data_IF_542904534019
#
_entry.id   IF_542904534019
#
_cell.length_a   1.000
_cell.length_b   1.000
_cell.length_c   1.000
_cell.angle_alpha   90.00
_cell.angle_beta   90.00
_cell.angle_gamma   90.00
#
_symmetry.space_group_name_H-M   'P 1'
#
loop_
_entity.id
_entity.type
_entity.pdbx_description
1 polymer ?
#
# COMPACT_ATOMS: atom_id res chain seq x y z
N UNK A 1 -3.78 35.68 -7.56
CA UNK A 1 -3.25 34.24 -8.02
C UNK A 1 -4.69 33.31 -7.74
N UNK A 2 -4.79 32.14 -8.22
CA UNK A 2 -5.81 31.77 -8.49
C UNK A 2 -6.22 31.18 -7.16
N UNK A 3 -8.00 31.42 -6.54
CA UNK A 3 -8.28 30.98 -5.69
C UNK A 3 -7.92 29.51 -4.90
N UNK A 4 -7.91 28.27 -5.54
CA UNK A 4 -6.90 27.54 -4.89
C UNK A 4 -6.14 27.14 -4.52
N UNK A 5 -4.95 28.14 -4.65
CA UNK A 5 -3.77 28.67 -3.74
C UNK A 5 -3.84 29.12 -2.09
N UNK A 6 -4.84 29.80 -2.02
CA UNK A 6 -4.76 30.44 -0.95
C UNK A 6 -5.56 29.51 -0.07
N UNK A 7 -6.80 28.59 -0.52
CA UNK A 7 -7.29 27.89 0.16
C UNK A 7 -6.31 26.67 0.87
N UNK A 8 -5.72 26.12 -0.46
CA UNK A 8 -4.82 25.28 -0.07
C UNK A 8 -3.59 25.00 0.50
N UNK A 9 -3.07 26.46 0.81
CA UNK A 9 -1.92 26.11 1.24
C UNK A 9 -2.02 27.92 2.48
N UNK A 10 -0.58 27.29 3.60
CA UNK A 10 -0.14 28.36 4.49
C UNK A 10 0.88 28.56 4.24
N UNK A 11 1.43 29.43 5.45
CA UNK A 11 3.06 29.97 5.98
C UNK A 11 4.07 29.87 4.36
N UNK A 12 3.27 31.01 3.40
CA UNK A 12 4.36 31.38 2.12
C UNK A 12 5.30 31.62 2.46
N UNK A 13 6.02 31.63 1.51
CA UNK A 13 7.33 31.90 1.38
C UNK A 13 7.19 32.80 -0.26
N UNK A 14 8.41 34.00 -0.10
CA UNK A 14 8.53 35.10 -1.06
C UNK A 14 10.01 35.17 -1.56
N UNK A 15 10.14 34.50 -3.07
CA UNK A 15 11.35 34.74 -3.65
C UNK A 15 11.72 36.04 -4.60
N UNK A 16 12.11 37.02 -4.52
CA UNK A 16 12.32 37.65 -5.60
C UNK A 16 13.33 38.13 -6.11
N UNK A 17 13.48 37.82 -7.20
CA UNK A 17 14.88 38.32 -7.97
C UNK A 17 14.36 39.58 -9.19
N UNK A 18 15.39 41.08 -8.87
CA UNK A 18 14.99 41.92 -9.51
C UNK A 18 15.89 41.69 -10.61
N UNK A 19 15.55 41.94 -11.68
CA UNK A 19 16.29 42.14 -12.80
C UNK A 19 16.57 43.49 -13.08
N UNK A 20 17.47 43.83 -13.79
CA UNK A 20 17.99 44.92 -13.94
C UNK A 20 19.49 45.18 -15.28
N UNK A 21 19.42 45.82 -16.36
CA UNK A 21 20.20 45.62 -16.99
C UNK A 21 21.00 47.42 -17.00
N UNK A 22 20.58 48.40 -16.10
CA UNK A 22 21.15 49.28 -16.03
C UNK A 22 22.23 48.78 -15.11
N UNK A 23 23.36 49.77 -15.71
CA UNK A 23 24.91 49.51 -14.78
C UNK A 23 25.09 50.76 -13.53
N UNK A 24 23.68 51.66 -13.37
CA UNK A 24 24.08 52.71 -13.14
C UNK A 24 22.58 52.57 -11.92
N UNK A 25 23.39 52.63 -10.07
CA UNK A 25 22.67 52.36 -9.50
C UNK A 25 21.89 50.77 -8.73
N UNK A 26 21.45 51.13 -7.91
CA UNK A 26 21.07 49.76 -7.48
C UNK A 26 19.31 49.56 -6.81
N UNK A 27 18.78 48.97 -7.50
CA UNK A 27 17.56 48.38 -7.69
C UNK A 27 16.88 47.57 -6.40
N UNK A 28 15.93 48.54 -5.36
CA UNK A 28 15.47 47.50 -4.61
C UNK A 28 14.23 47.10 -4.47
N UNK A 29 13.91 45.77 -4.39
CA UNK A 29 12.73 45.04 -4.19
C UNK A 29 12.45 44.62 -2.60
N UNK A 30 11.07 44.73 -2.51
CA UNK A 30 10.11 43.94 -1.38
C UNK A 30 8.91 43.72 -1.03
N UNK A 31 8.60 42.45 -0.48
CA UNK A 31 6.68 42.72 -0.60
C UNK A 31 6.43 43.38 1.04
N UNK A 32 5.00 44.20 0.45
CA UNK A 32 5.10 45.22 1.66
C UNK A 32 3.31 44.16 1.86
N UNK A 33 2.98 43.80 1.15
CA UNK A 33 1.49 43.04 1.95
C UNK A 33 1.74 41.34 1.40
N UNK A 34 1.63 40.60 2.37
CA UNK A 34 1.53 39.18 2.03
C UNK A 34 0.51 38.45 1.77
N UNK A 35 0.47 37.19 1.08
CA UNK A 35 -0.42 37.00 0.34
C UNK A 35 -1.77 36.58 1.15
N UNK A 36 -2.53 37.64 0.86
CA UNK A 36 -4.15 37.81 1.75
C UNK A 36 -5.26 37.58 0.40
N UNK A 37 -6.05 37.00 0.30
CA UNK A 37 -7.51 36.82 -0.78
C UNK A 37 -6.78 36.73 -2.32
N UNK A 38 -5.63 36.25 -2.34
CA UNK A 38 -5.22 35.53 -3.69
C UNK A 38 -3.92 36.64 -4.49
N UNK A 39 -3.76 37.52 -3.41
CA UNK A 39 -3.10 39.18 -3.64
C UNK A 39 -1.88 39.01 -2.94
N UNK A 40 -1.01 39.13 -3.26
CA UNK A 40 0.35 40.29 -2.57
C UNK A 40 0.95 41.43 -3.30
N UNK A 41 1.78 42.56 -2.57
CA UNK A 41 2.32 43.26 -2.94
C UNK A 41 4.05 43.56 -3.07
N UNK A 42 4.40 43.65 -4.85
CA UNK A 42 5.68 44.10 -3.91
C UNK A 42 5.81 45.34 -4.22
N UNK A 43 6.80 46.28 -3.82
CA UNK A 43 7.36 47.51 -4.15
C UNK A 43 8.40 47.72 -4.63
N UNK A 44 8.63 48.28 -5.18
CA UNK A 44 10.14 49.02 -5.91
C UNK A 44 10.50 50.50 -5.40
N UNK A 45 11.81 50.66 -5.38
CA UNK A 45 12.36 51.97 -5.44
C UNK A 45 12.17 52.68 -6.76
N UNK A 46 12.49 52.24 -7.90
CA UNK A 46 12.53 52.62 -8.95
C UNK A 46 11.13 52.21 -9.85
N UNK A 47 10.71 53.04 -11.21
CA UNK A 47 9.89 52.95 -11.55
C UNK A 47 9.63 51.78 -12.66
N UNK A 48 9.34 51.27 -13.43
CA UNK A 48 9.36 50.49 -14.51
C UNK A 48 10.10 49.06 -14.06
N UNK A 49 10.45 48.53 -13.11
CA UNK A 49 11.64 47.73 -12.50
C UNK A 49 10.62 46.22 -12.90
N UNK A 50 11.57 45.35 -13.42
CA UNK A 50 11.37 44.07 -14.02
C UNK A 50 11.73 43.25 -12.48
N UNK A 51 10.66 42.24 -11.71
CA UNK A 51 10.69 41.60 -11.11
C UNK A 51 10.73 40.11 -10.97
N UNK A 52 11.63 39.48 -11.46
CA UNK A 52 11.06 37.58 -11.32
C UNK A 52 10.74 37.27 -10.04
N UNK A 53 9.85 36.57 -9.41
CA UNK A 53 9.21 36.02 -8.55
C UNK A 53 8.30 34.89 -8.67
N UNK A 54 9.03 34.04 -7.53
CA UNK A 54 7.95 33.16 -7.12
C UNK A 54 7.25 33.03 -5.40
N UNK A 55 6.60 32.42 -5.11
CA UNK A 55 5.51 32.10 -3.75
C UNK A 55 5.33 30.65 -3.82
N UNK A 56 5.67 30.39 -2.79
CA UNK A 56 5.69 28.83 -2.34
C UNK A 56 4.83 28.77 -1.06
N UNK A 57 3.73 27.99 -0.57
CA UNK A 57 3.20 27.77 0.69
C UNK A 57 3.44 25.97 0.87
N UNK A 58 2.86 25.65 2.05
CA UNK A 58 3.01 24.61 2.53
C UNK A 58 1.74 24.08 2.42
N UNK A 59 1.22 22.85 1.66
CA UNK A 59 -0.31 22.19 1.07
C UNK A 59 -1.01 21.95 3.24
N UNK A 60 -2.25 22.19 3.03
CA UNK A 60 -2.94 22.24 4.39
C UNK A 60 -4.24 21.34 4.23
N UNK A 61 -4.45 20.42 2.90
CA UNK A 61 -5.50 20.30 2.57
C UNK A 61 -6.06 18.94 3.78
N UNK A 62 -7.14 18.66 3.87
CA UNK A 62 -7.08 17.44 5.23
C UNK A 62 -6.36 15.79 5.13
N UNK A 63 -6.50 15.87 3.59
CA UNK A 63 -5.06 14.73 3.60
C UNK A 63 -4.15 14.97 3.60
N UNK A 64 -3.48 15.88 3.38
CA UNK A 64 -2.19 15.76 3.33
C UNK A 64 -1.38 15.88 4.80
N UNK A 65 -2.49 16.86 5.64
CA UNK A 65 -2.33 16.79 7.39
C UNK A 65 -2.62 15.57 7.85
N UNK A 66 -3.27 14.93 7.11
CA UNK A 66 -3.28 13.45 7.75
C UNK A 66 -2.58 12.72 7.40
N UNK A 67 -1.51 12.68 6.03
CA UNK A 67 -0.58 11.91 5.55
C UNK A 67 0.66 12.58 5.31
N UNK A 68 0.93 13.15 6.20
CA UNK A 68 2.06 14.07 5.61
C UNK A 68 3.24 13.42 5.55
N UNK A 69 3.60 13.56 4.59
CA UNK A 69 5.39 12.74 4.03
C UNK A 69 6.39 13.80 5.09
N UNK A 70 7.11 12.47 5.37
CA UNK A 70 8.30 13.32 6.48
C UNK A 70 9.54 13.38 5.68
N UNK A 71 10.22 14.83 5.69
CA UNK A 71 10.91 15.31 5.20
C UNK A 71 12.60 14.01 4.96
N UNK A 72 12.32 13.51 6.54
CA UNK A 72 13.85 12.69 6.57
C UNK A 72 12.99 11.52 7.37
N UNK A 73 13.02 9.52 7.21
CA UNK A 73 12.70 9.01 7.82
C UNK A 73 14.06 7.74 7.86
N UNK A 74 14.38 6.95 8.89
CA UNK A 74 15.52 6.16 9.05
C UNK A 74 14.80 5.19 8.34
N UNK A 75 15.82 4.46 7.27
CA UNK A 75 15.51 3.35 6.65
C UNK A 75 15.06 2.22 7.56
N UNK A 76 14.44 1.29 7.57
CA UNK A 76 14.10 0.17 8.63
C UNK A 76 15.48 -0.96 8.70
N UNK A 77 15.41 -1.95 9.89
CA UNK A 77 16.59 -2.41 9.81
C UNK A 77 16.68 -3.26 8.57
N UNK A 78 15.66 -3.55 7.89
CA UNK A 78 16.18 -5.00 6.72
C UNK A 78 16.10 -4.26 5.07
N UNK A 79 15.89 -2.73 5.66
CA UNK A 79 16.13 -1.92 3.86
C UNK A 79 17.87 -1.21 4.08
N UNK A 80 18.56 -1.31 5.42
CA UNK A 80 20.20 -0.70 5.38
C UNK A 80 20.58 -1.57 4.89
N UNK A 81 21.68 -1.00 4.15
CA UNK A 81 22.20 -1.26 3.25
C UNK A 81 22.11 -2.05 1.98
N UNK A 82 20.82 -2.00 1.66
CA UNK A 82 20.00 -2.00 0.35
C UNK A 82 19.81 -0.64 -0.72
N UNK A 83 19.10 -1.27 -1.65
CA UNK A 83 19.02 -0.10 -2.63
C UNK A 83 17.94 0.24 -2.78
N UNK A 84 17.43 1.47 -3.53
CA UNK A 84 16.16 1.41 -4.10
C UNK A 84 15.66 0.72 -5.51
N UNK A 85 16.68 1.17 -6.53
CA UNK A 85 17.24 0.82 -7.93
C UNK A 85 18.81 0.76 -7.83
N UNK A 86 18.89 -1.00 -7.68
CA UNK A 86 20.37 -1.77 -7.93
C UNK A 86 20.83 -1.35 -9.21
N UNK A 87 19.90 -1.48 -10.24
CA UNK A 87 20.65 -1.19 -11.58
C UNK A 87 20.98 -0.12 -12.26
N UNK A 88 20.78 0.76 -11.65
CA UNK A 88 21.35 2.43 -11.71
C UNK A 88 22.83 2.34 -11.72
N UNK A 89 22.93 1.20 -10.45
CA UNK A 89 24.14 1.02 -10.29
C UNK A 89 25.42 0.21 -10.44
N UNK A 90 24.60 -0.74 -11.56
CA UNK A 90 24.96 -1.89 -12.36
C UNK A 90 25.03 -3.32 -10.98
N UNK A 91 24.33 -2.72 -10.41
CA UNK A 91 24.30 -3.70 -9.31
C UNK A 91 23.20 -5.40 -9.60
N UNK A 92 23.20 -6.46 -9.20
CA UNK A 92 22.41 -7.10 -8.91
C UNK A 92 21.24 -7.16 -8.38
N UNK A 93 19.74 -7.85 -8.58
CA UNK A 93 19.15 -7.46 -8.61
C UNK A 93 18.95 -7.23 -7.06
N UNK A 94 19.78 -8.72 -6.02
CA UNK A 94 19.69 -9.16 -4.53
C UNK A 94 19.58 -7.96 -4.00
N UNK A 95 20.49 -6.94 -4.76
CA UNK A 95 20.57 -5.71 -3.65
C UNK A 95 19.47 -4.69 -3.53
N UNK A 96 18.68 -5.07 -3.90
CA UNK A 96 17.15 -4.44 -3.72
C UNK A 96 16.79 -4.42 -2.66
N UNK A 97 15.77 -3.13 -2.44
CA UNK A 97 14.54 -3.81 -1.28
C UNK A 97 13.69 -4.31 -1.53
N UNK A 98 12.98 -4.12 -3.29
CA UNK A 98 12.49 -5.18 -3.25
C UNK A 98 12.15 -6.56 -3.95
N UNK A 99 13.71 -6.60 -4.13
CA UNK A 99 13.99 -7.94 -4.50
C UNK A 99 12.97 -9.04 -3.48
N UNK A 100 12.73 -9.75 -4.01
CA UNK A 100 12.00 -10.90 -3.65
C UNK A 100 12.69 -12.33 -3.79
N UNK A 101 13.19 -13.20 -2.91
CA UNK A 101 13.87 -14.27 -3.44
C UNK A 101 13.00 -15.33 -4.00
N UNK A 102 12.82 -15.94 -4.62
CA UNK A 102 11.62 -16.18 -5.09
C UNK A 102 11.83 -18.01 -4.19
N UNK A 103 13.15 -18.53 -4.49
CA UNK A 103 13.27 -20.06 -3.00
C UNK A 103 12.63 -19.80 -1.60
N UNK A 104 12.45 -18.35 -0.80
CA UNK A 104 12.64 -18.34 0.27
C UNK A 104 11.02 -18.17 0.23
N UNK A 105 10.37 -17.76 -0.78
CA UNK A 105 8.82 -17.86 -0.62
C UNK A 105 8.20 -18.83 -1.15
N UNK A 106 8.62 -19.58 -2.11
CA UNK A 106 8.15 -20.90 -2.25
C UNK A 106 8.03 -22.00 -1.02
N UNK A 107 9.42 -21.91 -0.20
CA UNK A 107 9.45 -22.30 1.44
C UNK A 107 8.52 -22.01 1.96
N UNK A 108 7.66 -20.62 2.21
CA UNK A 108 7.37 -20.21 3.30
C UNK A 108 5.70 -20.50 2.14
N UNK A 109 5.08 -20.80 1.35
CA UNK A 109 4.12 -21.16 0.80
C UNK A 109 3.97 -22.74 0.74
N UNK A 110 4.96 -23.73 0.65
CA UNK A 110 4.74 -24.66 1.27
C UNK A 110 5.00 -25.33 2.70
N UNK A 111 5.32 -24.66 3.44
CA UNK A 111 5.27 -24.52 4.80
C UNK A 111 3.78 -24.02 5.41
N UNK A 112 3.02 -23.01 4.91
CA UNK A 112 1.87 -22.81 5.03
C UNK A 112 0.85 -23.69 4.61
N UNK A 113 0.91 -24.54 3.42
CA UNK A 113 0.42 -25.69 2.61
C UNK A 113 0.46 -26.73 3.39
N UNK A 114 1.38 -26.67 4.00
CA UNK A 114 1.59 -28.01 5.16
C UNK A 114 0.94 -28.00 6.24
N UNK A 115 0.99 -26.62 6.94
CA UNK A 115 -0.12 -26.37 8.40
C UNK A 115 -1.22 -26.18 7.92
N UNK A 116 -1.54 -25.80 6.87
CA UNK A 116 -3.04 -25.74 6.54
C UNK A 116 -3.56 -27.39 6.32
N UNK A 117 -3.20 -28.13 5.82
CA UNK A 117 -2.96 -29.40 6.05
C UNK A 117 -3.15 -30.24 6.98
N UNK A 118 -2.15 -30.06 7.82
CA UNK A 118 -2.29 -30.62 9.53
C UNK A 118 -3.24 -30.19 10.20
N UNK A 119 -3.91 -28.85 10.04
CA UNK A 119 -4.80 -28.40 10.69
C UNK A 119 -6.28 -29.54 10.13
N UNK A 120 -5.93 -29.21 8.85
CA UNK A 120 -7.88 -29.79 8.19
C UNK A 120 -7.66 -31.80 8.66
N UNK A 121 -6.20 -32.22 8.81
CA UNK A 121 -6.43 -33.64 9.05
C UNK A 121 -7.44 -33.38 11.17
N UNK A 122 -6.32 -32.57 11.29
CA UNK A 122 -6.74 -32.34 12.97
C UNK A 122 -8.27 -32.13 12.99
N UNK A 123 -8.79 -31.28 12.43
CA UNK A 123 -10.20 -31.06 12.44
C UNK A 123 -10.88 -32.08 11.94
N UNK A 124 -10.66 -32.82 10.90
CA UNK A 124 -11.56 -34.25 10.61
C UNK A 124 -11.40 -35.39 11.21
N UNK A 125 -10.37 -35.01 12.04
CA UNK A 125 -9.63 -36.43 13.32
C UNK A 125 -10.98 -35.87 14.51
N UNK A 126 -11.13 -34.68 15.20
CA UNK A 126 -11.63 -34.61 15.82
C UNK A 126 -13.47 -34.30 15.49
N UNK A 127 -13.82 -34.16 14.40
CA UNK A 127 -15.49 -34.36 13.72
C UNK A 127 -15.03 -36.13 13.31
N UNK A 128 -14.30 -36.82 13.47
CA UNK A 128 -14.53 -38.45 13.52
C UNK A 128 -14.90 -38.79 14.78
N UNK A 129 -14.06 -38.25 15.82
CA UNK A 129 -14.12 -38.65 17.38
C UNK A 129 -15.82 -38.27 18.21
N UNK A 130 -15.90 -37.06 17.70
CA UNK A 130 -17.30 -36.53 17.87
C UNK A 130 -18.50 -37.52 16.94
N UNK A 131 -18.39 -37.81 15.82
CA UNK A 131 -19.64 -38.44 15.22
C UNK A 131 -19.44 -40.23 15.69
N UNK A 132 -18.32 -40.50 16.15
CA UNK A 132 -18.38 -41.93 17.25
C UNK A 132 -18.80 -41.97 18.25
N UNK A 133 -18.89 -40.74 19.22
CA UNK A 133 -19.65 -40.96 20.51
C UNK A 133 -21.13 -40.48 19.93
N UNK A 134 -21.49 -39.88 19.24
CA UNK A 134 -22.63 -39.64 18.78
C UNK A 134 -23.21 -41.21 18.33
N UNK A 135 -22.67 -42.51 17.56
CA UNK A 135 -23.23 -42.91 17.44
C UNK A 135 -23.27 -44.16 17.96
N UNK A 136 -22.63 -43.97 19.63
CA UNK A 136 -22.67 -44.89 21.07
C UNK A 136 -24.26 -45.31 21.48
N UNK A 137 -25.36 -44.42 20.96
CA UNK A 137 -26.61 -44.19 22.05
C UNK A 137 -27.44 -44.88 20.89
N UNK A 138 -27.15 -45.77 20.04
CA UNK A 138 -28.46 -46.75 19.93
C UNK A 138 -27.92 -48.60 19.49
N UNK A 139 -28.11 -49.02 20.69
CA UNK A 139 -28.08 -50.13 20.57
C UNK A 139 -29.44 -50.71 21.05
N UNK A 140 -30.36 -51.58 20.02
CA UNK A 140 -31.66 -52.34 20.84
C UNK A 140 -31.67 -53.53 19.66
N UNK A 141 -31.94 -54.31 20.27
CA UNK A 141 -31.76 -55.87 19.90
C UNK A 141 -32.60 -56.23 18.60
N UNK A 142 -31.75 -57.06 17.88
CA UNK A 142 -32.21 -58.03 16.64
C UNK A 142 -33.46 -59.17 16.86
N UNK A 143 -34.74 -59.28 16.38
CA UNK A 143 -35.18 -59.98 16.68
C UNK A 143 -36.06 -60.60 15.61
N UNK A 144 -36.06 -62.08 15.59
CA UNK A 144 -36.48 -62.72 14.16
C UNK A 144 -37.67 -62.82 13.82
N UNK A 145 -37.20 -62.68 12.42
CA UNK A 145 -39.19 -63.84 11.38
C UNK A 145 -38.13 -63.94 10.00
N UNK A 146 -38.65 -65.19 9.67
CA UNK A 146 -38.19 -65.94 8.46
C UNK A 146 -38.87 -65.34 6.55
N UNK A 147 -38.39 -65.99 5.93
CA UNK A 147 -38.80 -65.97 4.23
C UNK A 147 -39.21 -65.28 3.51
N UNK A 148 -38.60 -65.18 2.58
CA UNK A 148 -38.72 -66.02 1.36
C UNK A 148 -37.98 -65.57 -0.07
N UNK A 149 -37.28 -66.50 -0.64
CA UNK A 149 -36.38 -66.14 -1.81
C UNK A 149 -37.18 -66.35 -3.42
N UNK A 150 -36.45 -66.28 -4.50
CA UNK A 150 -36.27 -64.92 -5.28
C UNK A 150 -36.70 -65.42 -6.73
N UNK A 151 -36.36 -64.92 -8.25
CA UNK A 151 -35.59 -64.30 -9.04
C UNK A 151 -36.07 -63.34 -9.89
N UNK A 152 -34.87 -62.62 -10.16
CA UNK A 152 -34.85 -62.79 -12.09
C UNK A 152 -34.36 -61.11 -12.10
N UNK A 153 -32.88 -61.53 -13.40
CA UNK A 153 -32.01 -60.34 -13.84
C UNK A 153 -32.82 -60.18 -15.07
N UNK A 154 -32.36 -59.30 -15.81
CA UNK A 154 -31.13 -59.40 -16.70
C UNK A 154 -30.51 -58.16 -17.45
N UNK A 155 -29.53 -57.84 -17.49
CA UNK A 155 -28.33 -57.10 -18.00
C UNK A 155 -28.54 -56.13 -19.38
N UNK A 156 -27.67 -55.03 -18.96
CA UNK A 156 -27.78 -54.80 -20.71
C UNK A 156 -26.42 -53.69 -20.61
N UNK A 157 -25.70 -53.88 -21.77
CA UNK A 157 -24.47 -53.40 -21.90
C UNK A 157 -23.78 -52.76 -23.01
N UNK A 158 -23.10 -51.76 -22.56
CA UNK A 158 -22.91 -51.27 -24.21
C UNK A 158 -22.85 -49.67 -23.85
N UNK A 159 -21.69 -48.29 -23.88
CA UNK A 159 -21.12 -48.50 -24.69
C UNK A 159 -20.78 -47.05 -25.10
N UNK A 160 -19.82 -46.71 -25.07
CA UNK A 160 -19.10 -45.15 -25.74
C UNK A 160 -19.01 -43.70 -24.81
#
# INVERSE_FOLDING_TARGET
MPDWFTALNRDFRYQLTVIDEADSGWALAKVVREMKDGEFTIRTNLPNQKVSWQVTGIRQDAWANKHRIPTEELKSANEKGKYLSPDAYGLPPERGIYHRDPAANLARESEQIMQRQAQIDQENAARAKERRVNSGLSAAPASSALANTPPLVPAIAGGR
#
